data_IF_641048043754
#
_entry.id   IF_641048043754
#
_cell.length_a   1.000
_cell.length_b   1.000
_cell.length_c   1.000
_cell.angle_alpha   90.00
_cell.angle_beta   90.00
_cell.angle_gamma   90.00
#
_symmetry.space_group_name_H-M   'P 1'
#
loop_
_entity.id
_entity.type
_entity.pdbx_description
1 polymer ?
#
# COMPACT_ATOMS: atom_id res chain seq x y z
N UNK A 1 -3.59 1.43 10.63
CA UNK A 1 -3.84 2.17 9.79
C UNK A 1 -4.27 1.30 8.68
N UNK A 2 -5.87 1.89 8.25
CA UNK A 2 -6.47 1.27 7.46
C UNK A 2 -6.71 1.56 6.04
N UNK A 3 -5.82 2.73 5.85
CA UNK A 3 -5.79 3.37 4.32
C UNK A 3 -4.55 2.15 3.22
N UNK A 4 -4.84 2.57 1.98
CA UNK A 4 -4.00 1.83 1.38
C UNK A 4 -3.21 3.46 0.27
N UNK A 5 -3.39 4.79 1.00
CA UNK A 5 -1.97 5.42 0.30
C UNK A 5 -1.45 5.44 1.05
N UNK A 6 -0.63 5.81 0.86
CA UNK A 6 0.47 6.31 1.74
C UNK A 6 2.04 6.97 1.00
N UNK A 7 2.79 7.53 1.53
CA UNK A 7 3.85 9.19 1.15
C UNK A 7 5.00 8.56 1.90
N UNK A 8 5.86 8.52 1.03
CA UNK A 8 7.43 8.44 1.25
C UNK A 8 7.91 9.56 2.35
N UNK A 9 8.70 9.21 3.44
CA UNK A 9 9.13 10.43 4.15
C UNK A 9 10.98 11.04 3.35
N UNK A 10 10.74 11.69 3.41
CA UNK A 10 11.51 12.89 2.04
C UNK A 10 13.06 12.97 3.48
N UNK A 11 13.90 13.42 2.81
CA UNK A 11 15.36 13.59 3.44
C UNK A 11 14.93 14.55 4.51
N UNK A 12 14.33 15.62 4.04
CA UNK A 12 13.66 17.08 5.19
C UNK A 12 13.05 16.81 6.49
N UNK A 13 12.43 15.19 6.44
CA UNK A 13 11.28 15.41 7.47
C UNK A 13 10.01 15.00 6.65
N UNK A 14 8.96 14.99 7.45
CA UNK A 14 7.69 14.69 7.18
C UNK A 14 7.01 15.52 6.32
N UNK A 15 6.43 15.40 5.04
CA UNK A 15 5.69 16.14 4.62
C UNK A 15 4.67 17.47 5.62
N UNK A 16 4.54 18.34 5.31
CA UNK A 16 3.45 19.58 5.90
C UNK A 16 2.40 18.75 5.14
N UNK A 17 1.14 19.39 6.13
CA UNK A 17 -0.51 18.80 5.96
C UNK A 17 -0.78 19.81 4.60
N UNK A 18 -0.02 20.54 4.07
CA UNK A 18 -0.24 21.27 3.01
C UNK A 18 0.24 20.40 1.80
N UNK A 19 1.57 20.12 1.64
CA UNK A 19 2.12 19.39 0.79
C UNK A 19 1.55 18.19 0.95
N UNK A 20 0.94 17.26 1.59
CA UNK A 20 -0.01 15.95 1.34
C UNK A 20 -1.57 16.37 0.90
N UNK A 21 -1.97 17.60 1.13
CA UNK A 21 -3.34 18.39 -0.04
C UNK A 21 -4.49 16.75 0.50
N UNK A 22 -4.79 16.64 1.73
CA UNK A 22 -5.60 15.29 1.61
C UNK A 22 -6.78 16.22 2.59
N UNK A 23 -7.61 15.52 2.43
CA UNK A 23 -9.31 16.64 2.59
C UNK A 23 -9.47 16.58 4.37
N UNK A 24 -8.61 16.05 5.11
CA UNK A 24 -9.07 16.13 6.97
C UNK A 24 -8.38 17.11 7.31
N UNK A 25 -9.21 17.26 8.57
CA UNK A 25 -8.40 17.80 9.80
C UNK A 25 -7.22 17.42 9.95
N UNK A 26 -6.24 18.51 10.33
CA UNK A 26 -4.96 18.13 10.74
C UNK A 26 -4.93 17.17 11.89
N UNK A 27 -4.36 16.22 12.05
CA UNK A 27 -4.29 15.65 13.64
C UNK A 27 -3.13 14.67 13.20
N UNK A 28 -2.18 15.48 14.15
CA UNK A 28 -0.56 14.42 14.45
C UNK A 28 -0.36 13.41 14.91
N UNK A 29 -1.86 13.23 16.22
CA UNK A 29 -1.20 12.12 16.51
C UNK A 29 -1.77 10.88 16.06
N UNK A 30 -2.57 10.88 14.68
CA UNK A 30 -2.86 9.79 13.45
C UNK A 30 -1.89 9.54 12.77
N UNK A 31 -0.58 10.39 12.95
CA UNK A 31 0.45 10.18 11.83
C UNK A 31 1.18 9.05 12.41
N UNK A 32 1.62 8.44 11.25
CA UNK A 32 2.58 6.96 11.59
C UNK A 32 3.86 6.90 10.51
N UNK A 33 4.62 6.45 10.50
CA UNK A 33 5.65 6.05 9.67
C UNK A 33 6.10 4.51 10.15
N UNK A 34 6.89 3.70 9.15
CA UNK A 34 7.06 3.13 9.18
C UNK A 34 7.88 2.00 8.01
N UNK A 35 9.03 1.01 8.25
CA UNK A 35 10.05 0.83 7.10
C UNK A 35 9.40 -0.05 6.05
N UNK A 36 9.17 0.11 4.90
CA UNK A 36 8.62 -0.84 3.71
C UNK A 36 10.14 -1.79 3.42
N UNK A 37 9.35 -2.98 3.74
CA UNK A 37 10.69 -3.97 3.63
C UNK A 37 9.92 -4.39 1.46
N UNK A 38 11.43 -3.59 0.76
CA UNK A 38 10.69 -3.56 -0.74
C UNK A 38 11.64 -4.93 -1.01
N UNK A 39 12.08 -5.94 -0.22
CA UNK A 39 12.85 -7.23 -0.40
C UNK A 39 11.75 -8.29 -0.65
N UNK A 40 10.33 -8.24 -0.51
CA UNK A 40 9.89 -9.44 -0.70
C UNK A 40 8.35 -8.71 -1.36
N UNK A 41 7.91 -7.74 -1.32
CA UNK A 41 7.08 -7.06 -1.02
C UNK A 41 6.15 -7.39 -2.80
N UNK A 42 7.28 -7.86 -3.94
CA UNK A 42 6.69 -7.80 -5.19
C UNK A 42 6.08 -9.26 -5.22
N UNK A 43 7.42 -10.29 -4.58
CA UNK A 43 7.06 -11.72 -4.28
C UNK A 43 5.27 -12.00 -3.64
N UNK A 44 5.23 -11.19 -2.71
CA UNK A 44 4.19 -11.57 -1.58
C UNK A 44 2.73 -11.11 -2.49
N UNK A 45 3.11 -10.03 -3.57
CA UNK A 45 1.95 -9.44 -4.32
C UNK A 45 1.73 -10.34 -5.47
N UNK A 46 3.12 -10.83 -5.80
CA UNK A 46 2.62 -11.88 -7.29
C UNK A 46 1.93 -13.53 -6.68
N UNK A 47 2.27 -13.61 -4.79
CA UNK A 47 1.92 -14.97 -5.09
C UNK A 47 0.20 -14.75 -4.73
N UNK A 48 0.08 -13.48 -4.04
CA UNK A 48 -1.65 -13.19 -3.91
C UNK A 48 -2.06 -13.25 -5.67
N UNK A 49 -1.94 -12.15 -6.76
CA UNK A 49 -2.50 -12.17 -7.95
C UNK A 49 -2.49 -13.64 -8.85
N UNK A 50 -1.20 -14.30 -8.45
CA UNK A 50 -1.61 -15.50 -8.89
C UNK A 50 -1.55 -16.91 -8.40
N UNK A 51 -2.98 -16.50 -6.61
CA UNK A 51 -3.30 -17.99 -6.21
C UNK A 51 -2.19 -18.50 -5.64
N UNK A 52 -1.47 -18.23 -5.37
CA UNK A 52 -0.42 -19.33 -4.69
C UNK A 52 -0.17 -19.06 -3.24
N UNK A 53 -1.03 -19.81 -2.11
CA UNK A 53 -1.40 -19.61 -0.94
C UNK A 53 0.24 -20.27 -0.23
N UNK A 54 0.69 -21.68 -1.03
CA UNK A 54 1.68 -22.01 -0.65
C UNK A 54 3.03 -21.30 -0.74
N UNK A 55 3.53 -20.52 -1.68
CA UNK A 55 4.06 -19.89 -2.21
C UNK A 55 4.05 -18.28 -1.26
N UNK A 56 2.96 -17.92 -0.73
CA UNK A 56 3.23 -16.96 -0.28
C UNK A 56 3.16 -17.31 1.71
N UNK A 57 2.98 -18.13 1.78
CA UNK A 57 3.20 -19.00 3.34
C UNK A 57 4.75 -19.48 3.32
N UNK A 58 5.63 -19.68 2.38
CA UNK A 58 6.76 -19.92 2.34
C UNK A 58 7.64 -18.93 2.16
N UNK A 59 7.27 -17.78 2.09
CA UNK A 59 7.95 -16.70 1.97
C UNK A 59 7.97 -15.92 3.25
N UNK A 60 6.31 -16.18 3.75
CA UNK A 60 6.16 -15.89 5.29
C UNK A 60 6.99 -16.45 6.42
N UNK A 61 6.83 -17.98 6.65
CA UNK A 61 7.73 -18.19 7.35
C UNK A 61 9.03 -18.33 6.91
N UNK A 62 10.12 -18.04 6.06
CA UNK A 62 11.24 -17.71 6.10
C UNK A 62 11.54 -16.12 7.05
N UNK A 63 10.24 -15.18 6.92
CA UNK A 63 11.34 -14.28 7.54
C UNK A 63 9.78 -14.09 9.17
N UNK A 64 10.07 -15.57 9.78
CA UNK A 64 9.43 -15.57 11.11
C UNK A 64 8.08 -14.61 11.14
N UNK A 65 7.41 -15.13 10.21
CA UNK A 65 5.73 -14.16 9.98
C UNK A 65 4.85 -15.59 9.77
N UNK A 66 4.11 -15.78 10.67
CA UNK A 66 3.23 -16.33 10.93
C UNK A 66 2.02 -16.76 9.42
N UNK A 67 2.10 -17.84 9.05
CA UNK A 67 1.07 -18.29 7.89
C UNK A 67 -0.25 -17.91 7.85
N UNK A 68 -0.68 -17.73 6.67
CA UNK A 68 -2.15 -17.14 6.39
C UNK A 68 -2.71 -18.68 5.94
N UNK A 69 -3.81 -18.58 6.81
CA UNK A 69 -4.79 -19.85 5.91
C UNK A 69 -5.87 -19.61 4.64
N UNK A 70 -6.68 -20.33 4.22
CA UNK A 70 -7.42 -20.14 2.77
C UNK A 70 -8.11 -19.02 2.79
N UNK A 71 -9.02 -18.50 4.44
CA UNK A 71 -10.47 -18.12 4.24
C UNK A 71 -9.72 -16.29 3.90
N UNK A 72 -8.71 -16.20 4.55
CA UNK A 72 -7.63 -14.83 4.83
C UNK A 72 -7.17 -14.73 3.72
N UNK A 73 -6.59 -15.75 3.25
CA UNK A 73 -6.29 -16.04 1.46
C UNK A 73 -7.00 -15.39 0.56
N UNK A 74 -8.21 -15.63 0.43
CA UNK A 74 -9.61 -15.34 -0.41
C UNK A 74 -9.44 -14.03 -0.34
N UNK A 75 -9.89 -13.72 0.94
CA UNK A 75 -9.60 -12.22 1.15
C UNK A 75 -8.70 -11.27 0.26
N UNK A 76 -7.61 -11.48 0.91
CA UNK A 76 -6.54 -10.67 0.13
C UNK A 76 -6.53 -10.66 -1.76
N UNK A 77 -6.99 -12.24 -2.27
CA UNK A 77 -7.34 -12.54 -3.50
C UNK A 77 -8.56 -10.49 -4.28
N UNK A 78 -9.56 -10.99 -3.25
CA UNK A 78 -10.35 -10.20 -3.07
C UNK A 78 -10.09 -8.76 -3.40
N UNK A 79 -9.26 -8.17 -2.33
CA UNK A 79 -9.00 -7.21 -1.92
C UNK A 79 -8.32 -6.69 -3.10
N UNK A 80 -6.99 -7.96 -3.69
CA UNK A 80 -6.19 -7.31 -4.96
C UNK A 80 -6.98 -7.15 -6.22
N UNK A 81 -7.44 -8.01 -6.25
CA UNK A 81 -8.72 -7.88 -7.31
C UNK A 81 -9.46 -6.70 -7.50
N UNK A 82 -10.49 -6.28 -6.33
CA UNK A 82 -11.11 -5.09 -6.18
C UNK A 82 -10.10 -3.72 -6.42
N UNK A 83 -8.81 -4.09 -6.26
CA UNK A 83 -7.79 -2.62 -6.34
C UNK A 83 -7.79 -3.02 -7.83
N UNK A 84 -7.45 -4.18 -8.72
CA UNK A 84 -6.79 -3.40 -10.28
C UNK A 84 -8.15 -3.14 -10.87
N UNK A 85 -9.32 -3.34 -10.30
CA UNK A 85 -10.67 -3.00 -10.93
C UNK A 85 -11.10 -1.93 -11.11
N UNK A 86 -11.16 -1.31 -9.34
CA UNK A 86 -11.21 0.11 -9.41
C UNK A 86 -9.80 1.42 -9.86
N UNK A 87 -8.46 0.39 -9.57
CA UNK A 87 -7.52 1.37 -10.49
C UNK A 87 -7.73 1.40 -12.05
N UNK A 88 -7.89 0.17 -12.66
CA UNK A 88 -8.20 0.20 -14.55
C UNK A 88 -9.26 1.37 -14.98
N UNK A 89 -10.03 1.26 -13.78
CA UNK A 89 -11.27 2.20 -14.27
C UNK A 89 -10.78 3.75 -13.87
N UNK A 90 -10.58 3.92 -13.04
CA UNK A 90 -9.79 5.25 -12.31
C UNK A 90 -8.35 5.91 -13.50
N UNK A 91 -7.25 5.16 -14.07
CA UNK A 91 -6.52 5.55 -14.25
C UNK A 91 -6.13 5.20 -16.19
N UNK A 92 -7.29 3.95 -16.73
CA UNK A 92 -7.25 3.10 -17.56
C UNK A 92 -6.88 2.18 -18.08
N UNK A 93 -7.04 1.26 -18.76
CA UNK A 93 -6.14 -0.54 -18.78
C UNK A 93 -4.68 -0.73 -19.36
N UNK A 94 -4.33 0.34 -19.75
CA UNK A 94 -3.08 0.81 -20.51
C UNK A 94 -1.70 0.98 -19.44
N UNK A 95 -2.16 1.42 -18.40
CA UNK A 95 -0.96 1.69 -17.03
C UNK A 95 -1.17 0.23 -16.24
N UNK A 96 0.14 -0.38 -16.02
CA UNK A 96 0.09 -1.35 -15.11
C UNK A 96 0.25 -1.26 -13.17
N UNK A 97 -0.84 -1.83 -12.90
CA UNK A 97 -1.38 -1.28 -11.73
C UNK A 97 -0.46 -2.45 -10.29
N UNK A 98 -0.17 -3.53 -10.70
CA UNK A 98 0.12 -4.75 -10.40
C UNK A 98 0.43 -4.87 -9.06
N UNK A 99 1.26 -3.87 -8.96
CA UNK A 99 2.17 -3.72 -7.50
C UNK A 99 2.09 -2.11 -6.78
N UNK A 100 0.51 -1.61 -7.68
CA UNK A 100 0.38 -0.06 -7.13
C UNK A 100 1.07 0.70 -7.80
N UNK A 101 0.25 2.31 -7.54
CA UNK A 101 0.49 3.25 -8.23
C UNK A 101 2.08 3.80 -7.61
N UNK A 102 2.51 4.83 -8.33
CA UNK A 102 3.46 6.10 -7.38
C UNK A 102 2.62 7.61 -8.30
N UNK A 103 2.90 8.61 -7.74
CA UNK A 103 2.58 9.82 -8.05
C UNK A 103 2.98 10.71 -7.02
N UNK A 104 2.22 12.38 -7.36
CA UNK A 104 2.48 13.40 -6.62
C UNK A 104 1.23 13.66 -6.16
N UNK A 105 1.29 14.01 -5.22
CA UNK A 105 0.00 15.49 -4.52
C UNK A 105 -0.39 15.95 -5.48
N UNK A 106 -1.55 16.23 -5.82
CA UNK A 106 -1.53 17.39 -6.97
C UNK A 106 -2.14 18.60 -5.79
N UNK A 107 -2.29 19.83 -6.09
CA UNK A 107 -2.62 21.00 -5.33
C UNK A 107 -4.28 21.25 -5.03
N UNK A 108 -4.62 20.86 -4.03
CA UNK A 108 -5.97 21.52 -4.10
C UNK A 108 -6.52 22.36 -2.85
N UNK A 109 -7.36 23.16 -3.38
CA UNK A 109 -7.74 24.28 -2.50
C UNK A 109 -6.34 25.40 -1.98
N UNK A 110 -6.20 25.53 -0.84
CA UNK A 110 -5.04 26.07 -0.36
C UNK A 110 -3.87 25.33 -0.69
N UNK A 111 -4.00 24.64 -0.05
CA UNK A 111 -3.01 23.57 -0.19
C UNK A 111 -2.04 22.92 -1.45
N UNK A 112 -0.56 22.96 -1.35
CA UNK A 112 0.17 23.16 -1.83
C UNK A 112 0.16 22.01 -3.11
N UNK A 113 0.21 20.71 -2.77
CA UNK A 113 0.51 19.29 -2.96
C UNK A 113 2.14 19.34 -2.88
N UNK A 114 2.37 18.37 -3.86
CA UNK A 114 3.97 17.83 -4.20
C UNK A 114 4.46 17.08 -2.96
N UNK A 115 3.51 16.44 -2.14
CA UNK A 115 4.11 15.11 -1.47
C UNK A 115 4.03 14.08 -2.40
N UNK A 116 5.09 12.85 -2.54
CA UNK A 116 5.02 11.76 -3.26
C UNK A 116 4.33 10.95 -2.67
N UNK A 117 3.13 10.19 -3.13
CA UNK A 117 2.29 9.27 -3.18
C UNK A 117 2.12 8.31 -3.76
N UNK A 118 1.76 7.12 -2.69
CA UNK A 118 2.13 5.62 -3.05
C UNK A 118 0.17 5.01 -2.98
N UNK A 119 -0.41 4.53 -3.93
CA UNK A 119 -1.40 3.43 -3.54
C UNK A 119 -1.00 2.24 -3.80
N UNK A 120 -1.25 1.51 -3.10
CA UNK A 120 -1.48 0.05 -2.99
C UNK A 120 -2.32 -1.28 -2.59
N UNK A 121 -1.77 -2.39 -3.46
CA UNK A 121 -3.60 -2.89 -3.07
C UNK A 121 -3.88 -3.56 -1.88
N UNK A 122 -3.13 -3.42 -1.26
CA UNK A 122 -3.22 -3.54 0.53
C UNK A 122 -3.63 -2.54 1.56
N UNK A 123 -4.02 -2.54 2.20
CA UNK A 123 -4.12 -1.50 3.36
C UNK A 123 -2.57 -1.66 4.24
N UNK A 124 -2.50 -0.52 4.84
CA UNK A 124 -1.83 -0.87 5.94
C UNK A 124 -1.70 -1.88 7.05
N UNK A 125 -2.91 -2.18 7.54
CA UNK A 125 -2.92 -2.94 8.63
C UNK A 125 -2.48 -4.63 8.01
N UNK A 126 -2.80 -5.04 6.81
CA UNK A 126 -2.64 -6.02 5.58
C UNK A 126 -0.65 -6.36 5.61
N UNK A 127 -0.37 -5.06 5.26
CA UNK A 127 0.96 -4.60 5.05
C UNK A 127 1.71 -5.13 6.17
N UNK A 128 1.08 -4.55 7.29
CA UNK A 128 1.68 -5.15 8.73
C UNK A 128 1.76 -6.28 8.82
N UNK A 129 0.59 -7.19 9.20
CA UNK A 129 0.39 -8.52 9.30
C UNK A 129 1.31 -9.60 7.71
N UNK A 130 1.19 -9.06 7.32
CA UNK A 130 2.56 -9.76 5.79
C UNK A 130 3.65 -9.42 6.37
N UNK A 131 4.27 -8.35 7.48
CA UNK A 131 5.76 -7.85 7.66
C UNK A 131 6.35 -6.84 6.07
N UNK A 132 5.30 -6.38 5.54
CA UNK A 132 5.52 -5.46 4.41
C UNK A 132 5.87 -3.87 4.72
N UNK A 133 5.29 -3.79 6.05
CA UNK A 133 5.64 -2.25 7.47
C UNK A 133 5.65 -3.17 8.23
N UNK A 134 6.95 -2.41 9.06
CA UNK A 134 7.13 -2.59 10.38
C UNK A 134 7.31 -1.08 10.94
#
# INVERSE_FOLDING_TARGET
>A
MGGSNFADVPPTGKYTYSERAIPYVENEAAYHTGTFNNATYFDKIDAIKNGDIDGLNTILSKEGIANVNSSYFKNLQNTYNDFIEDTTDAVGSNIDATYGLKGTAASWGDMSGGAGQYVTPLNGNTMKRLGIIN
#
